data_IF_365391949929
#
_entry.id   IF_365391949929
#
_cell.length_a   1.000
_cell.length_b   1.000
_cell.length_c   1.000
_cell.angle_alpha   90.00
_cell.angle_beta   90.00
_cell.angle_gamma   90.00
#
_symmetry.space_group_name_H-M   'P 1'
#
loop_
_entity.id
_entity.type
_entity.pdbx_description
1 polymer ?
#
# COMPACT_ATOMS: atom_id res chain seq x y z
N UNK A 1 -16.23 11.04 -4.84
CA UNK A 1 -15.44 12.18 -5.06
C UNK A 1 -14.04 11.84 -5.36
N UNK A 2 -13.43 12.51 -6.37
CA UNK A 2 -11.99 12.52 -6.77
C UNK A 2 -10.94 13.12 -5.63
N UNK A 3 -10.06 12.79 -5.52
CA UNK A 3 -8.99 13.85 -4.56
C UNK A 3 -7.81 13.44 -5.51
N UNK A 4 -7.21 14.25 -5.77
CA UNK A 4 -6.02 14.69 -6.18
C UNK A 4 -4.71 14.57 -5.29
N UNK A 5 -4.08 13.90 -4.18
CA UNK A 5 -3.44 13.62 -3.38
C UNK A 5 -1.71 14.05 -4.20
N UNK A 6 -0.86 14.73 -3.37
CA UNK A 6 0.15 15.21 -3.52
C UNK A 6 1.13 14.79 -2.20
N UNK A 7 1.61 13.98 -2.66
CA UNK A 7 2.13 13.36 -1.06
C UNK A 7 3.91 14.98 -0.45
N UNK A 8 3.74 15.70 -0.89
CA UNK A 8 4.56 16.89 -0.58
C UNK A 8 3.45 17.82 -0.58
N UNK A 9 4.65 18.66 0.62
CA UNK A 9 3.95 19.84 1.29
C UNK A 9 3.79 21.12 -0.22
N UNK A 10 2.63 21.56 0.18
CA UNK A 10 2.00 22.69 -0.95
C UNK A 10 3.46 23.30 -1.51
N UNK A 11 4.39 23.80 -1.11
CA UNK A 11 5.41 24.75 -0.96
C UNK A 11 6.55 24.07 -1.46
N UNK A 12 6.91 22.89 -1.56
CA UNK A 12 7.63 21.91 -2.06
C UNK A 12 6.96 20.84 -2.62
N UNK A 13 5.90 21.10 -3.17
CA UNK A 13 5.30 20.14 -4.44
C UNK A 13 5.75 20.62 -6.16
N UNK A 14 6.71 21.16 -5.73
CA UNK A 14 7.99 21.37 -7.57
C UNK A 14 6.41 21.68 -8.36
N UNK A 15 6.89 21.12 -9.56
CA UNK A 15 6.05 21.25 -11.07
C UNK A 15 4.43 20.26 -10.93
N UNK A 16 4.44 19.61 -9.38
CA UNK A 16 2.67 18.58 -9.83
C UNK A 16 1.72 19.70 -9.21
N UNK A 17 2.17 20.91 -8.42
CA UNK A 17 1.11 22.10 -8.42
C UNK A 17 0.13 22.19 -9.65
N UNK A 18 1.05 22.81 -10.33
CA UNK A 18 0.49 22.78 -11.92
C UNK A 18 -0.15 22.28 -12.14
N UNK A 19 0.56 21.01 -12.51
CA UNK A 19 -0.19 19.65 -12.90
C UNK A 19 -1.31 19.37 -12.59
N UNK A 20 -1.59 19.23 -11.36
CA UNK A 20 -2.95 18.70 -10.55
C UNK A 20 -3.93 19.84 -10.94
N UNK A 21 -3.39 20.91 -10.71
CA UNK A 21 -4.68 22.38 -11.01
C UNK A 21 -4.78 22.14 -12.49
N UNK A 22 -4.01 21.70 -13.63
CA UNK A 22 -4.61 21.68 -15.02
C UNK A 22 -5.30 20.35 -14.63
N UNK A 23 -5.13 19.26 -14.14
CA UNK A 23 -6.28 18.05 -14.44
C UNK A 23 -7.19 18.64 -13.53
N UNK A 24 -7.05 18.93 -12.22
CA UNK A 24 -8.76 19.58 -11.98
C UNK A 24 -9.46 20.80 -12.83
N UNK A 25 -8.79 21.58 -13.53
CA UNK A 25 -9.34 22.30 -14.53
C UNK A 25 -10.22 21.54 -15.54
N UNK A 26 -9.48 20.54 -16.08
CA UNK A 26 -10.00 20.09 -17.01
C UNK A 26 -11.22 18.72 -16.88
N UNK A 27 -10.88 18.25 -15.34
CA UNK A 27 -12.35 17.52 -15.30
C UNK A 27 -13.63 18.43 -14.65
N UNK A 28 -13.65 19.48 -14.43
CA UNK A 28 -14.25 20.51 -13.61
C UNK A 28 -14.85 21.13 -15.12
N UNK A 29 -14.33 21.23 -16.29
CA UNK A 29 -15.21 21.58 -17.97
C UNK A 29 -15.64 20.39 -18.39
N UNK A 30 -15.90 19.29 -18.33
CA UNK A 30 -16.08 18.01 -18.67
C UNK A 30 -17.04 16.80 -17.59
N UNK A 31 -17.25 17.13 -16.31
CA UNK A 31 -17.75 16.41 -15.41
C UNK A 31 -18.07 17.33 -14.51
N UNK A 32 -19.75 17.42 -13.84
CA UNK A 32 -20.37 17.69 -12.50
C UNK A 32 -19.60 17.09 -11.17
N UNK A 33 -18.91 15.96 -11.27
CA UNK A 33 -18.59 15.04 -10.38
C UNK A 33 -17.30 15.56 -9.84
N UNK A 34 -17.35 15.71 -8.02
CA UNK A 34 -16.42 16.58 -7.66
C UNK A 34 -14.89 15.92 -7.25
N UNK A 35 -14.08 17.64 -7.64
CA UNK A 35 -12.63 16.69 -7.25
C UNK A 35 -11.72 17.87 -6.33
N UNK A 36 -11.32 17.49 -5.95
CA UNK A 36 -10.33 18.15 -4.77
C UNK A 36 -8.70 17.93 -5.03
N UNK A 37 -8.06 19.14 -4.52
CA UNK A 37 -6.58 19.13 -4.39
C UNK A 37 -6.14 18.70 -3.21
N UNK A 38 -5.29 17.85 -2.46
CA UNK A 38 -4.85 17.96 -1.15
C UNK A 38 -3.09 17.84 -1.05
N UNK A 39 -2.52 18.35 -0.53
CA UNK A 39 -0.92 18.16 -0.61
C UNK A 39 -0.96 17.96 1.02
N UNK A 40 -0.02 17.05 0.91
CA UNK A 40 0.38 16.32 2.12
C UNK A 40 0.35 17.57 3.66
N UNK A 41 0.19 17.46 4.24
CA UNK A 41 0.15 18.30 5.72
C UNK A 41 -0.44 19.25 5.70
N UNK A 42 -1.11 19.65 4.28
CA UNK A 42 -2.23 20.54 4.47
C UNK A 42 -4.01 20.47 5.41
N UNK A 43 -3.77 21.61 6.09
CA UNK A 43 -4.80 21.41 6.87
C UNK A 43 -6.10 21.47 5.97
N UNK A 44 -6.04 20.87 5.50
CA UNK A 44 -7.76 20.44 4.36
C UNK A 44 -8.83 19.67 5.25
N UNK A 45 -9.83 20.79 5.22
CA UNK A 45 -10.89 20.46 5.41
C UNK A 45 -11.79 18.94 4.51
N UNK A 46 -10.63 17.68 4.83
CA UNK A 46 -11.57 16.65 4.81
C UNK A 46 -12.65 16.33 5.47
N UNK A 47 -13.09 17.17 6.65
CA UNK A 47 -14.14 17.72 7.40
C UNK A 47 -15.55 17.28 6.26
N UNK A 48 -15.45 18.26 5.22
CA UNK A 48 -16.15 18.14 4.66
C UNK A 48 -16.80 16.99 3.96
N UNK A 49 -15.98 16.01 3.67
CA UNK A 49 -15.93 14.64 3.05
C UNK A 49 -16.34 13.63 3.67
N UNK A 50 -16.09 13.91 5.52
CA UNK A 50 -16.69 12.98 6.23
C UNK A 50 -18.29 13.64 6.55
N UNK A 51 -18.63 14.58 6.14
CA UNK A 51 -20.32 15.28 6.13
C UNK A 51 -21.07 14.75 5.23
N UNK A 52 -20.12 14.52 3.90
CA UNK A 52 -21.22 13.90 3.20
C UNK A 52 -21.43 11.68 2.51
N UNK A 53 -20.79 11.56 3.47
CA UNK A 53 -20.37 10.00 3.01
C UNK A 53 -20.59 9.80 2.21
N UNK A 54 -19.76 10.43 1.04
CA UNK A 54 -19.54 9.88 -0.24
C UNK A 54 -18.14 9.22 -0.48
N UNK A 55 -18.45 8.07 -1.25
CA UNK A 55 -17.02 7.46 -1.79
C UNK A 55 -15.80 8.05 -2.05
N UNK A 56 -14.86 8.25 -1.73
CA UNK A 56 -13.34 8.98 -1.92
C UNK A 56 -12.53 7.73 -3.21
N UNK A 57 -12.39 8.35 -4.44
CA UNK A 57 -11.50 7.76 -5.18
C UNK A 57 -10.07 8.79 -5.22
N UNK A 58 -9.14 8.14 -4.82
CA UNK A 58 -7.85 9.04 -4.49
C UNK A 58 -6.80 8.49 -5.32
N UNK A 59 -5.93 9.68 -6.11
CA UNK A 59 -4.89 9.60 -6.89
C UNK A 59 -3.61 10.22 -6.37
N UNK A 60 -2.85 9.28 -6.04
CA UNK A 60 -1.46 10.17 -5.54
C UNK A 60 -0.55 10.49 -7.20
N UNK A 61 -0.67 11.66 -7.02
CA UNK A 61 -0.29 12.30 -8.11
C UNK A 61 1.86 12.76 -7.73
N UNK A 62 2.26 11.81 -8.27
CA UNK A 62 3.54 12.07 -8.34
C UNK A 62 4.69 11.67 -9.45
N UNK A 63 5.56 12.73 -9.78
CA UNK A 63 6.85 11.65 -10.66
C UNK A 63 7.51 10.74 -10.77
N UNK A 64 7.50 9.78 -11.42
CA UNK A 64 8.17 8.24 -11.13
C UNK A 64 9.36 8.01 -12.22
N UNK A 65 10.14 7.15 -11.55
CA UNK A 65 11.23 6.86 -12.85
C UNK A 65 11.68 5.80 -12.76
N UNK A 66 12.21 5.04 -13.68
CA UNK A 66 12.45 3.21 -13.74
C UNK A 66 13.68 2.83 -12.89
N UNK A 67 14.37 4.28 -12.57
CA UNK A 67 15.87 4.38 -12.11
C UNK A 67 15.69 3.82 -10.88
N UNK A 68 14.89 4.76 -10.02
CA UNK A 68 14.00 4.84 -8.76
C UNK A 68 12.74 4.08 -8.21
N UNK A 69 12.97 2.66 -8.34
CA UNK A 69 12.11 1.77 -8.17
C UNK A 69 11.14 1.90 -7.33
N UNK A 70 11.56 2.45 -6.00
CA UNK A 70 10.75 2.58 -4.71
C UNK A 70 10.72 4.13 -4.62
N UNK A 71 10.94 5.09 -5.35
CA UNK A 71 10.87 6.65 -5.19
C UNK A 71 10.17 7.52 -5.63
N UNK A 72 8.77 8.08 -5.56
CA UNK A 72 8.29 9.57 -5.86
C UNK A 72 8.97 10.58 -5.90
N UNK A 73 9.09 11.46 -6.77
CA UNK A 73 9.68 12.88 -7.19
C UNK A 73 8.39 14.00 -7.35
N UNK A 74 8.68 15.11 -6.61
CA UNK A 74 8.28 16.56 -6.91
C UNK A 74 8.13 17.09 -8.45
N UNK A 75 9.20 16.82 -8.79
CA UNK A 75 9.79 17.54 -10.27
C UNK A 75 9.65 16.36 -11.06
N UNK A 76 9.24 16.36 -12.17
CA UNK A 76 10.04 15.90 -13.64
C UNK A 76 11.13 16.53 -13.95
N UNK A 77 11.78 17.52 -14.16
CA UNK A 77 13.47 17.63 -14.26
C UNK A 77 14.25 16.69 -12.99
N UNK A 78 14.51 15.67 -12.70
CA UNK A 78 15.29 14.92 -11.97
C UNK A 78 16.35 15.90 -11.06
N UNK A 79 17.22 17.05 -11.67
CA UNK A 79 18.41 17.41 -11.21
C UNK A 79 17.72 18.48 -9.67
N UNK A 80 16.54 18.68 -10.07
CA UNK A 80 15.73 19.84 -9.24
C UNK A 80 14.77 18.96 -8.01
N UNK A 81 15.38 17.70 -7.84
CA UNK A 81 13.53 17.03 -7.36
C UNK A 81 14.00 16.71 -5.96
N UNK A 82 13.21 16.52 -4.98
CA UNK A 82 13.23 15.69 -4.20
C UNK A 82 12.58 14.46 -4.01
N UNK A 83 13.07 13.39 -3.30
CA UNK A 83 12.56 12.13 -3.59
C UNK A 83 12.07 11.58 -2.25
N UNK A 84 11.03 11.30 -2.59
CA UNK A 84 10.28 10.27 -1.55
C UNK A 84 9.95 8.89 -1.59
N UNK A 85 10.66 7.81 -0.48
CA UNK A 85 10.51 6.58 -0.56
C UNK A 85 8.94 6.10 -0.65
N UNK A 86 8.66 5.31 -1.13
CA UNK A 86 7.06 4.79 -1.05
C UNK A 86 6.59 4.46 0.08
N UNK A 87 7.59 3.87 1.05
CA UNK A 87 6.80 3.94 2.49
C UNK A 87 6.65 4.99 3.52
N UNK A 88 7.12 6.50 2.86
CA UNK A 88 7.76 7.87 3.53
C UNK A 88 5.43 8.30 3.01
N UNK A 89 5.33 8.24 1.74
CA UNK A 89 4.04 8.17 0.84
C UNK A 89 3.18 7.31 1.60
N UNK A 90 3.16 6.19 1.95
CA UNK A 90 2.23 5.16 2.87
C UNK A 90 1.88 5.70 3.94
N UNK A 91 2.98 6.62 4.82
CA UNK A 91 3.70 6.97 5.92
C UNK A 91 2.31 8.85 6.09
N UNK A 92 2.49 9.24 5.44
CA UNK A 92 1.69 10.48 4.55
C UNK A 92 0.48 10.31 4.27
N UNK A 93 0.58 9.34 3.43
CA UNK A 93 -1.25 8.82 3.36
C UNK A 93 -1.72 8.56 4.34
N UNK A 94 -1.46 7.59 5.18
CA UNK A 94 -2.27 7.46 6.79
C UNK A 94 -2.53 8.77 7.35
N UNK A 95 -1.41 9.56 7.48
CA UNK A 95 -1.62 10.45 8.47
C UNK A 95 -2.89 11.26 7.84
N UNK A 96 -2.61 11.80 6.71
CA UNK A 96 -4.05 12.42 6.04
C UNK A 96 -5.22 11.89 5.95
N UNK A 97 -5.44 10.86 5.46
CA UNK A 97 -6.20 10.05 5.24
C UNK A 97 -7.07 8.84 6.36
N UNK A 98 -6.58 8.78 7.40
CA UNK A 98 -6.84 7.57 8.45
C UNK A 98 -8.52 8.23 8.56
N UNK A 99 -8.64 9.36 9.41
CA UNK A 99 -9.72 9.14 9.53
C UNK A 99 -11.07 9.11 8.33
N UNK A 100 -10.77 9.90 7.22
CA UNK A 100 -11.79 9.08 6.29
C UNK A 100 -11.57 7.77 5.70
N UNK A 101 -10.39 6.64 6.27
CA UNK A 101 -10.21 5.43 5.68
C UNK A 101 -11.59 4.49 5.15
N UNK A 102 -12.51 4.89 5.86
CA UNK A 102 -13.95 4.27 5.45
C UNK A 102 -14.20 4.28 4.64
N UNK A 103 -14.39 5.96 3.91
CA UNK A 103 -15.20 6.32 2.42
C UNK A 103 -14.20 6.15 1.39
N UNK A 104 -13.26 5.62 1.57
CA UNK A 104 -12.04 5.38 0.43
C UNK A 104 -12.56 4.16 -0.50
N UNK A 105 -12.90 4.44 -1.46
CA UNK A 105 -13.25 3.11 -2.42
C UNK A 105 -11.81 2.77 -3.15
N UNK A 106 -10.84 3.60 -3.55
CA UNK A 106 -10.18 3.45 -4.51
C UNK A 106 -8.87 4.34 -4.35
N UNK A 107 -7.69 3.61 -4.39
CA UNK A 107 -6.58 4.35 -4.16
C UNK A 107 -5.60 4.34 -5.90
N UNK A 108 -5.43 5.09 -6.44
CA UNK A 108 -4.97 5.25 -7.55
C UNK A 108 -3.02 5.50 -7.46
N UNK A 109 -2.15 4.77 -7.56
CA UNK A 109 -0.83 5.32 -7.63
C UNK A 109 -0.05 5.50 -8.92
N UNK A 110 -1.00 6.77 -9.70
CA UNK A 110 -0.04 7.92 -10.65
C UNK A 110 0.77 8.54 -10.77
N UNK A 111 1.37 7.65 -11.09
CA UNK A 111 3.23 7.60 -11.48
C UNK A 111 3.65 7.34 -12.31
N UNK A 112 4.58 8.28 -13.06
CA UNK A 112 5.32 7.48 -14.71
C UNK A 112 6.17 6.19 -14.23
N UNK A 113 6.31 4.99 -15.28
CA UNK A 113 7.60 4.12 -14.85
C UNK A 113 6.82 2.89 -15.74
N UNK A 114 7.70 2.08 -15.97
CA UNK A 114 7.40 0.74 -16.23
C UNK A 114 5.75 -0.39 -15.61
N UNK A 115 5.16 -1.05 -16.25
CA UNK A 115 4.47 -1.83 -15.58
C UNK A 115 5.20 -2.23 -14.28
N UNK A 116 5.98 -3.17 -14.60
CA UNK A 116 6.51 -4.19 -13.65
C UNK A 116 7.06 -3.14 -12.35
N UNK A 117 7.52 -2.07 -12.43
CA UNK A 117 7.97 -1.15 -11.48
C UNK A 117 6.95 -0.86 -11.04
N UNK A 118 5.68 -0.44 -11.69
CA UNK A 118 4.81 0.74 -10.80
C UNK A 118 3.85 -0.96 -10.00
N UNK A 119 4.07 -1.66 -10.35
CA UNK A 119 3.10 -3.14 -9.72
C UNK A 119 3.70 -3.20 -8.47
N UNK A 120 5.32 -3.32 -8.81
CA UNK A 120 5.76 -3.48 -7.65
C UNK A 120 5.19 -2.18 -6.48
N UNK A 121 5.83 -1.13 -6.76
CA UNK A 121 5.57 0.22 -6.47
C UNK A 121 4.46 0.20 -5.15
N UNK A 122 3.33 -0.50 -6.03
CA UNK A 122 1.92 0.18 -5.72
C UNK A 122 1.82 -1.24 -4.25
N UNK A 123 2.38 -2.70 -4.60
CA UNK A 123 2.35 -3.90 -3.87
C UNK A 123 3.13 -3.32 -2.58
N UNK A 124 3.85 -2.72 -2.68
CA UNK A 124 4.68 -2.01 -1.37
C UNK A 124 4.30 -1.05 -0.76
N UNK A 125 3.56 -0.22 -1.22
CA UNK A 125 2.83 1.23 -0.31
C UNK A 125 1.43 0.34 -0.03
N UNK A 126 0.65 -0.81 -0.37
CA UNK A 126 -0.23 -1.57 0.24
C UNK A 126 0.51 -1.67 1.39
N UNK A 127 1.82 -2.84 1.64
CA UNK A 127 2.12 -2.96 2.60
C UNK A 127 2.29 -2.82 4.05
N UNK A 128 1.97 -0.95 3.15
CA UNK A 128 2.85 0.11 4.54
C UNK A 128 1.40 1.01 4.94
N UNK A 129 0.29 0.45 4.52
CA UNK A 129 -1.16 1.19 4.81
C UNK A 129 -1.50 0.52 6.38
N UNK A 130 -2.20 1.28 6.78
CA UNK A 130 -2.66 0.82 8.08
C UNK A 130 -4.47 0.25 8.05
N UNK A 131 -5.16 0.81 7.18
CA UNK A 131 -6.35 0.03 5.93
C UNK A 131 -5.85 -0.93 5.19
N UNK A 132 -6.50 -2.02 5.25
CA UNK A 132 -6.30 -2.80 3.75
C UNK A 132 -8.25 -3.25 3.53
N UNK A 133 -7.81 -3.46 2.48
CA UNK A 133 -9.49 -3.66 1.79
C UNK A 133 -9.61 -3.30 0.29
N UNK A 134 -9.34 -1.77 0.39
CA UNK A 134 -9.56 -1.22 -0.93
C UNK A 134 -9.08 -1.70 -2.56
N UNK A 135 -8.83 -1.66 -3.53
CA UNK A 135 -8.57 -1.61 -4.37
C UNK A 135 -7.33 -0.70 -4.80
N UNK A 136 -6.26 -1.26 -5.42
CA UNK A 136 -5.21 -0.32 -5.72
C UNK A 136 -4.85 -0.45 -6.96
N UNK A 137 -4.89 0.97 -7.58
CA UNK A 137 -4.56 0.54 -9.24
C UNK A 137 -3.12 0.94 -9.24
N UNK A 138 -2.09 0.52 -10.16
CA UNK A 138 -0.96 0.80 -10.60
C UNK A 138 -1.11 1.28 -12.17
N UNK A 139 -0.12 1.89 -12.57
CA UNK A 139 -0.49 2.32 -14.53
C UNK A 139 0.80 2.47 -14.75
N UNK A 140 1.11 1.70 -16.09
CA UNK A 140 2.05 1.73 -17.02
C UNK A 140 2.51 2.54 -17.85
N UNK A 141 3.49 2.82 -18.33
CA UNK A 141 3.88 4.43 -19.13
C UNK A 141 4.30 5.79 -18.74
N UNK A 142 4.80 6.50 -20.00
CA UNK A 142 4.35 8.18 -19.14
C UNK A 142 3.19 8.46 -19.23
N UNK A 143 2.82 8.90 -18.11
CA UNK A 143 1.43 9.16 -17.59
C UNK A 143 1.20 10.76 -17.59
N UNK A 144 -0.06 11.03 -18.62
CA UNK A 144 -0.48 12.68 -18.06
C UNK A 144 -1.49 12.96 -17.27
N UNK A 145 -1.78 13.90 -17.12
CA UNK A 145 -2.72 14.78 -16.00
C UNK A 145 -4.25 14.66 -17.18
N UNK A 146 -5.22 14.87 -17.22
CA UNK A 146 -6.39 15.13 -17.69
C UNK A 146 -6.20 15.97 -18.70
N UNK A 147 -6.77 15.84 -19.98
CA UNK A 147 -6.62 16.74 -21.21
C UNK A 147 -7.89 17.21 -21.19
N UNK A 148 -7.69 18.14 -22.41
CA UNK A 148 -8.88 19.04 -22.49
C UNK A 148 -10.21 18.32 -22.82
N UNK A 149 -10.84 17.60 -22.76
CA UNK A 149 -11.85 16.29 -22.64
C UNK A 149 -11.85 15.22 -21.68
N UNK A 150 -11.06 15.93 -20.64
CA UNK A 150 -11.09 14.69 -19.55
C UNK A 150 -10.44 13.62 -19.46
N UNK A 151 -9.61 13.50 -20.73
CA UNK A 151 -9.26 11.81 -20.41
C UNK A 151 -7.81 11.84 -20.20
N UNK A 152 -7.37 10.70 -19.12
CA UNK A 152 -6.38 10.38 -19.16
C UNK A 152 -5.29 9.62 -19.86
N UNK A 153 -4.17 10.03 -20.20
CA UNK A 153 -3.37 9.20 -21.14
C UNK A 153 -2.36 8.88 -20.71
N UNK A 154 -1.72 7.78 -21.27
CA UNK A 154 -0.48 6.99 -21.13
C UNK A 154 0.40 6.95 -22.16
N UNK A 155 1.73 7.26 -22.40
CA UNK A 155 2.59 6.98 -23.91
C UNK A 155 3.60 5.45 -23.39
N UNK A 156 2.99 4.54 -24.10
CA UNK A 156 3.50 3.35 -23.90
C UNK A 156 4.62 2.78 -25.13
N UNK A 157 5.80 3.01 -25.11
CA UNK A 157 6.80 2.63 -26.59
C UNK A 157 6.54 3.72 -27.08
N UNK A 158 5.60 3.46 -28.35
CA UNK A 158 5.27 4.67 -29.32
C UNK A 158 3.87 5.23 -29.54
N UNK A 159 3.29 4.39 -28.88
CA UNK A 159 1.44 4.31 -28.99
C UNK A 159 1.03 5.22 -27.43
N UNK A 160 0.25 5.94 -28.05
CA UNK A 160 -0.47 6.86 -26.93
C UNK A 160 -1.94 6.37 -26.76
N UNK A 161 -2.65 5.75 -25.52
CA UNK A 161 -3.74 5.15 -25.14
C UNK A 161 -4.11 5.86 -24.07
N UNK A 162 -5.26 5.33 -23.47
CA UNK A 162 -5.71 5.79 -22.08
C UNK A 162 -5.06 4.97 -20.87
N UNK A 163 -5.19 5.97 -19.52
CA UNK A 163 -4.40 5.41 -18.85
C UNK A 163 -4.92 4.46 -18.06
N UNK A 164 -6.50 4.26 -17.96
CA UNK A 164 -6.90 2.91 -18.02
C UNK A 164 -6.85 1.95 -18.70
N UNK A 165 -6.81 1.69 -19.80
CA UNK A 165 -5.68 0.82 -20.64
C UNK A 165 -4.73 -0.11 -20.06
N UNK A 166 -3.76 0.92 -19.58
CA UNK A 166 -2.48 0.53 -18.56
C UNK A 166 -2.46 -0.20 -17.21
N UNK A 167 -4.09 -0.23 -16.88
CA UNK A 167 -4.13 0.24 -15.43
C UNK A 167 -4.03 -1.47 -14.65
N UNK A 168 -3.34 -1.55 -14.10
CA UNK A 168 -3.26 -2.97 -12.75
C UNK A 168 -3.86 -3.13 -11.62
N UNK A 169 -4.72 -3.88 -11.76
CA UNK A 169 -5.70 -3.69 -9.58
C UNK A 169 -5.31 -4.35 -9.37
N UNK A 170 -4.29 -4.00 -7.95
CA UNK A 170 -4.16 -4.74 -7.14
C UNK A 170 -5.38 -5.03 -5.74
N UNK A 171 -6.20 -6.11 -5.96
CA UNK A 171 -7.48 -6.34 -5.10
C UNK A 171 -6.44 -6.95 -3.84
N UNK A 172 -7.36 -6.47 -2.96
CA UNK A 172 -7.29 -7.54 -1.57
C UNK A 172 -7.26 -8.49 -1.40
N UNK A 173 -6.06 -9.44 -1.00
CA UNK A 173 -6.04 -10.83 -0.79
C UNK A 173 -7.37 -11.05 -0.15
N UNK A 174 -8.53 -11.30 -0.59
CA UNK A 174 -9.74 -11.90 0.51
C UNK A 174 -8.38 -13.15 0.52
N UNK A 175 -8.50 -13.13 1.85
CA UNK A 175 -8.81 -14.50 2.49
C UNK A 175 -9.04 -15.55 1.57
N UNK A 176 -8.18 -16.74 1.62
CA UNK A 176 -7.96 -17.84 1.30
C UNK A 176 -9.38 -18.39 1.25
N UNK A 177 -10.21 -18.68 0.39
CA UNK A 177 -11.72 -19.23 0.39
C UNK A 177 -11.73 -20.33 0.78
N UNK A 178 -10.90 -20.86 1.78
CA UNK A 178 -11.31 -21.89 2.90
C UNK A 178 -11.24 -21.20 4.24
N UNK A 179 -11.39 -20.28 4.45
CA UNK A 179 -11.55 -19.92 6.15
C UNK A 179 -12.38 -18.66 6.58
N UNK A 180 -13.21 -18.17 5.58
CA UNK A 180 -14.08 -16.96 5.91
C UNK A 180 -15.37 -17.49 6.19
N UNK A 181 -15.85 -18.61 6.28
CA UNK A 181 -16.99 -19.48 6.61
C UNK A 181 -17.29 -19.48 7.84
N UNK A 182 -16.28 -19.11 9.05
CA UNK A 182 -16.33 -19.14 10.43
C UNK A 182 -16.34 -18.09 11.06
N UNK A 183 -15.99 -16.68 10.70
CA UNK A 183 -16.19 -15.60 11.24
C UNK A 183 -17.49 -15.05 11.73
N UNK A 184 -17.50 -15.78 13.09
CA UNK A 184 -18.46 -15.17 13.23
C UNK A 184 -18.87 -13.56 13.91
N UNK A 185 -19.97 -12.80 13.79
CA UNK A 185 -20.05 -11.43 14.12
C UNK A 185 -19.54 -11.14 15.11
N UNK A 186 -18.77 -9.81 15.90
CA UNK A 186 -18.10 -9.92 16.25
C UNK A 186 -18.76 -9.64 18.23
N UNK A 187 -20.03 -9.62 18.07
CA UNK A 187 -20.91 -9.28 18.94
C UNK A 187 -21.75 -11.26 19.41
N UNK A 188 -21.20 -12.00 18.41
CA UNK A 188 -21.89 -13.45 18.31
C UNK A 188 -20.36 -14.55 18.98
N UNK A 189 -19.48 -13.72 18.94
CA UNK A 189 -18.44 -14.30 19.38
C UNK A 189 -18.39 -14.30 20.88
N UNK A 190 -18.64 -15.73 21.49
CA UNK A 190 -18.16 -15.96 22.98
C UNK A 190 -16.42 -15.85 23.31
N UNK A 191 -16.62 -14.50 24.07
CA UNK A 191 -14.70 -14.05 24.10
C UNK A 191 -14.29 -14.81 25.51
N UNK A 192 -14.95 -15.42 26.47
CA UNK A 192 -14.96 -16.52 27.24
C UNK A 192 -14.56 -17.50 26.63
N UNK A 193 -15.50 -18.43 25.53
CA UNK A 193 -14.82 -19.37 25.42
C UNK A 193 -13.22 -19.23 24.15
N UNK A 194 -12.95 -18.46 23.84
CA UNK A 194 -12.09 -18.24 22.88
C UNK A 194 -10.93 -17.50 23.55
N UNK A 195 -11.11 -17.22 24.56
CA UNK A 195 -10.11 -17.00 26.18
C UNK A 195 -9.66 -18.31 26.23
N UNK A 196 -10.48 -19.28 26.52
CA UNK A 196 -10.02 -20.76 27.22
C UNK A 196 -9.14 -21.34 26.31
N UNK A 197 -9.77 -21.35 24.96
CA UNK A 197 -9.03 -21.85 23.40
C UNK A 197 -7.64 -21.59 23.34
N UNK A 198 -7.19 -20.49 23.71
CA UNK A 198 -6.16 -19.42 23.43
C UNK A 198 -5.07 -19.63 24.11
N UNK A 199 -5.58 -20.19 25.67
CA UNK A 199 -5.08 -20.63 26.73
C UNK A 199 -5.03 -21.84 26.52
N UNK A 200 -5.22 -22.74 26.17
CA UNK A 200 -4.72 -24.49 25.74
C UNK A 200 -4.07 -23.92 24.80
N UNK A 201 -4.31 -23.68 23.78
CA UNK A 201 -2.74 -23.41 22.61
C UNK A 201 -1.71 -22.95 23.04
N UNK A 202 -1.57 -22.39 24.09
CA UNK A 202 -0.42 -21.56 24.78
C UNK A 202 0.00 -22.62 25.40
N UNK A 203 -1.10 -23.30 26.15
CA UNK A 203 0.02 -24.41 27.13
C UNK A 203 0.69 -26.12 26.26
N UNK A 204 -0.68 -26.04 25.16
CA UNK A 204 0.12 -27.25 24.37
C UNK A 204 1.79 -26.84 24.15
N UNK A 205 1.62 -25.79 23.22
CA UNK A 205 2.84 -24.66 22.79
C UNK A 205 3.83 -24.90 23.73
N UNK A 206 4.21 -24.73 24.82
CA UNK A 206 4.71 -24.96 25.99
C UNK A 206 5.32 -25.82 26.07
N UNK A 207 4.13 -27.11 26.13
CA UNK A 207 4.11 -28.53 26.96
C UNK A 207 5.50 -28.90 25.20
N UNK A 208 4.90 -28.56 24.04
CA UNK A 208 5.87 -28.92 22.59
C UNK A 208 7.65 -28.56 22.47
N UNK A 209 7.39 -27.53 23.37
CA UNK A 209 8.73 -26.60 23.31
C UNK A 209 9.42 -27.27 24.18
N UNK A 210 8.93 -27.52 25.71
CA UNK A 210 9.76 -28.67 26.56
C UNK A 210 10.14 -29.77 25.45
N UNK A 211 9.39 -30.68 25.09
CA UNK A 211 9.35 -32.02 24.94
C UNK A 211 10.11 -32.06 23.36
N UNK A 212 10.43 -30.33 22.95
CA UNK A 212 11.51 -30.96 21.62
C UNK A 212 13.08 -30.41 22.91
N UNK A 213 13.04 -29.38 23.61
CA UNK A 213 14.51 -29.15 24.51
C UNK A 213 14.65 -30.37 25.03
N UNK A 214 13.67 -31.46 25.57
CA UNK A 214 14.07 -33.08 26.11
C UNK A 214 15.09 -33.54 25.65
N UNK A 215 14.25 -34.01 23.76
CA UNK A 215 14.71 -34.29 22.31
C UNK A 215 16.03 -33.76 22.07
N UNK A 216 16.12 -32.61 21.95
CA UNK A 216 18.09 -31.81 21.67
C UNK A 216 19.12 -31.86 23.10
N UNK A 217 18.51 -32.03 24.00
CA UNK A 217 19.63 -32.43 25.11
C UNK A 217 19.94 -33.78 25.08
N UNK A 218 18.70 -34.94 24.72
CA UNK A 218 19.40 -36.48 24.55
C UNK A 218 20.59 -36.65 23.45
N UNK A 219 19.84 -36.00 22.23
CA UNK A 219 20.26 -36.32 21.26
C UNK A 219 22.03 -35.26 20.90
N UNK A 220 22.09 -34.43 22.27
CA UNK A 220 23.42 -33.42 22.12
C UNK A 220 24.48 -34.32 22.82
N UNK A 221 23.38 -35.61 23.95
CA UNK A 221 24.45 -36.15 24.78
C UNK A 221 24.96 -37.20 24.25
N UNK A 222 24.06 -37.83 23.77
CA UNK A 222 24.63 -38.96 22.48
C UNK A 222 25.68 -38.96 21.26
N UNK A 223 25.53 -37.44 21.19
CA UNK A 223 26.68 -37.02 20.08
C UNK A 223 28.07 -36.66 21.00
N UNK A 224 28.20 -36.17 22.02
CA UNK A 224 28.98 -36.07 23.26
C UNK A 224 29.69 -37.59 23.45
N UNK A 225 28.54 -38.58 23.70
CA UNK A 225 29.33 -39.55 24.13
C UNK A 225 29.79 -40.31 22.78
N UNK A 226 29.44 -40.19 21.45
CA UNK A 226 30.21 -40.56 20.95
C UNK A 226 31.39 -39.82 20.21
N UNK A 227 31.80 -38.59 20.52
CA UNK A 227 33.07 -37.97 20.03
C UNK A 227 34.52 -38.87 21.18
N UNK A 228 33.83 -38.75 22.38
CA UNK A 228 34.86 -39.61 23.57
C UNK A 228 35.12 -40.43 23.71
N UNK A 229 33.99 -41.55 22.88
CA UNK A 229 34.60 -42.85 22.49
C UNK A 229 35.77 -43.00 21.80
N UNK A 230 35.63 -41.49 20.41
CA UNK A 230 36.42 -41.70 19.26
C UNK A 230 38.13 -41.35 19.62
N UNK A 231 38.47 -40.14 21.00
CA UNK A 231 39.48 -39.70 21.37
C UNK A 231 39.99 -40.91 22.23
N UNK A 232 39.38 -42.30 22.49
CA UNK A 232 40.03 -43.16 23.24
C UNK A 232 40.69 -44.31 22.19
N UNK A 233 41.14 -43.60 21.04
CA UNK A 233 41.18 -45.20 20.04
C UNK A 233 42.10 -44.59 19.13
N UNK A 234 42.67 -43.27 19.21
CA UNK A 234 44.00 -42.61 18.79
C UNK A 234 45.13 -42.89 19.89
N UNK A 235 45.78 -44.42 19.43
CA UNK A 235 47.13 -44.33 20.41
C UNK A 235 47.96 -44.91 18.94
#
# INVERSE_FOLDING_TARGET
>A
MIVLYVPFAHHAAGDLTSSVEHWKKNHQLNSSHPIRIIFYGDDSDLDTALLANEPLEIFICAHGADEHPNQLANNSDFSKTNWLDIKEVAARFNSDFLIVAHQISAIHCYCCGSDHKNKALASLFRTHLLRSGMPIFSYGGSLFGADHKGILWAVKGNQKIQARDTAYILFSREESLGELSSRKHPKEVDWTALHEQCREKRREQFFAGIKERKRKNRDAHREASFSSQKSNYNF
#
